data_IF_847490396302
#
_entry.id   IF_847490396302
#
_cell.length_a   1.000
_cell.length_b   1.000
_cell.length_c   1.000
_cell.angle_alpha   90.00
_cell.angle_beta   90.00
_cell.angle_gamma   90.00
#
_symmetry.space_group_name_H-M   'P 1'
#
loop_
_entity.id
_entity.type
_entity.pdbx_description
1 polymer ?
#
# COMPACT_ATOMS: atom_id res chain seq x y z
N UNK A 1 -2.37 -36.19 -37.66
CA UNK A 1 -1.81 -35.22 -37.18
C UNK A 1 -2.20 -33.47 -37.32
N UNK A 2 -2.12 -32.66 -36.97
CA UNK A 2 -2.57 -31.42 -37.48
C UNK A 2 -1.00 -30.42 -37.12
N UNK A 3 -1.25 -29.91 -38.82
CA UNK A 3 0.29 -29.10 -38.29
C UNK A 3 -0.27 -27.54 -38.91
N UNK A 4 0.32 -26.41 -37.88
CA UNK A 4 0.02 -25.32 -38.30
C UNK A 4 1.42 -24.25 -38.15
N UNK A 5 1.53 -23.07 -39.40
CA UNK A 5 3.10 -23.07 -39.52
C UNK A 5 2.90 -21.15 -39.35
N UNK A 6 3.89 -20.62 -39.29
CA UNK A 6 3.82 -18.97 -38.99
C UNK A 6 2.93 -18.22 -39.01
N UNK A 7 1.86 -17.83 -39.57
CA UNK A 7 0.52 -16.89 -39.28
C UNK A 7 -0.70 -18.10 -39.44
N UNK A 8 -0.56 -19.03 -40.09
CA UNK A 8 -1.50 -20.27 -40.15
C UNK A 8 -2.36 -20.40 -38.55
N UNK A 9 -3.57 -20.01 -39.06
CA UNK A 9 -4.71 -20.61 -37.74
C UNK A 9 -5.75 -21.61 -37.87
N UNK A 10 -5.75 -22.41 -37.16
CA UNK A 10 -7.14 -23.24 -36.75
C UNK A 10 -8.43 -23.29 -36.10
N UNK A 11 -9.12 -22.74 -36.16
CA UNK A 11 -10.83 -22.76 -35.27
C UNK A 11 -11.35 -23.93 -35.37
N UNK A 12 -11.77 -24.04 -33.81
CA UNK A 12 -12.02 -25.82 -33.52
C UNK A 12 -13.14 -25.41 -32.57
N UNK A 13 -14.43 -26.06 -32.30
CA UNK A 13 -15.33 -25.77 -31.34
C UNK A 13 -14.50 -26.02 -30.08
N UNK A 14 -14.37 -27.42 -29.94
CA UNK A 14 -13.94 -28.02 -28.79
C UNK A 14 -12.44 -28.90 -29.30
N UNK A 15 -11.32 -29.05 -28.11
CA UNK A 15 -10.52 -30.36 -28.68
C UNK A 15 -10.79 -31.51 -28.84
N UNK A 16 -12.35 -31.53 -29.03
CA UNK A 16 -12.56 -33.09 -29.86
C UNK A 16 -13.22 -32.82 -30.99
N UNK A 17 -12.80 -31.38 -31.31
CA UNK A 17 -13.39 -30.95 -32.96
C UNK A 17 -11.30 -31.23 -33.52
N UNK A 18 -10.58 -31.71 -32.83
CA UNK A 18 -9.13 -32.05 -34.17
C UNK A 18 -9.09 -33.35 -33.89
N UNK A 19 -10.04 -34.41 -33.65
CA UNK A 19 -10.12 -35.56 -34.11
C UNK A 19 -9.84 -36.63 -32.68
N UNK A 20 -9.12 -37.91 -32.84
CA UNK A 20 -9.02 -38.79 -32.31
C UNK A 20 -7.47 -37.68 -31.02
N UNK A 21 -7.59 -37.62 -29.35
CA UNK A 21 -6.95 -37.12 -28.67
C UNK A 21 -5.11 -37.60 -28.88
N UNK A 22 -5.01 -38.65 -29.06
CA UNK A 22 -4.07 -39.14 -29.77
C UNK A 22 -3.21 -38.20 -31.09
N UNK A 23 -3.65 -37.53 -31.91
CA UNK A 23 -3.60 -36.59 -32.94
C UNK A 23 -2.71 -35.47 -32.43
N UNK A 24 -0.97 -35.27 -32.49
CA UNK A 24 -0.31 -34.66 -32.20
C UNK A 24 -0.67 -33.04 -33.31
N UNK A 25 -1.03 -32.00 -32.72
CA UNK A 25 -0.88 -30.34 -32.65
C UNK A 25 0.64 -30.25 -32.79
N UNK A 26 1.05 -29.88 -34.18
CA UNK A 26 2.12 -29.41 -34.07
C UNK A 26 2.43 -27.74 -34.54
N UNK A 27 2.53 -27.21 -34.39
CA UNK A 27 3.49 -25.27 -34.59
C UNK A 27 4.75 -25.32 -35.15
N UNK A 28 4.82 -25.01 -35.94
CA UNK A 28 6.16 -25.15 -36.83
C UNK A 28 6.37 -22.99 -37.42
N UNK A 29 7.40 -23.22 -36.27
CA UNK A 29 8.07 -21.35 -36.54
C UNK A 29 6.78 -20.57 -36.50
N UNK A 30 5.58 -20.96 -35.61
CA UNK A 30 4.44 -20.12 -35.27
C UNK A 30 3.02 -20.60 -35.23
N UNK A 31 1.81 -20.15 -35.58
CA UNK A 31 0.52 -20.90 -35.62
C UNK A 31 -0.27 -21.02 -34.55
N UNK A 32 -1.39 -20.62 -34.70
CA UNK A 32 -2.70 -20.58 -33.67
C UNK A 32 -3.77 -21.39 -33.95
N UNK A 33 -4.00 -22.50 -32.87
CA UNK A 33 -4.88 -22.57 -32.41
C UNK A 33 -6.53 -21.99 -31.76
N UNK A 34 -7.46 -21.65 -32.41
CA UNK A 34 -8.29 -20.77 -31.69
C UNK A 34 -9.58 -22.05 -30.99
N UNK A 35 -9.69 -22.26 -29.82
CA UNK A 35 -11.38 -23.02 -29.39
C UNK A 35 -12.50 -22.10 -29.54
N UNK A 36 -13.50 -22.51 -30.07
CA UNK A 36 -14.48 -21.23 -30.09
C UNK A 36 -15.56 -21.47 -28.65
N UNK A 37 -15.54 -22.68 -27.96
CA UNK A 37 -16.28 -22.88 -26.99
C UNK A 37 -15.58 -23.79 -25.63
N UNK A 38 -15.97 -23.79 -24.66
CA UNK A 38 -15.33 -24.59 -23.42
C UNK A 38 -15.39 -25.55 -23.17
N UNK A 39 -13.82 -26.29 -23.56
CA UNK A 39 -13.09 -27.84 -23.32
C UNK A 39 -12.26 -27.83 -22.94
N UNK A 40 -11.89 -29.11 -22.91
CA UNK A 40 -10.23 -29.57 -22.63
C UNK A 40 -9.14 -30.01 -23.41
N UNK A 41 -8.00 -29.38 -24.15
CA UNK A 41 -7.47 -30.09 -25.17
C UNK A 41 -6.54 -31.02 -24.62
N UNK A 42 -6.47 -32.43 -25.30
CA UNK A 42 -6.25 -32.98 -24.58
C UNK A 42 -4.95 -33.94 -25.64
N UNK A 43 -4.81 -32.73 -26.93
CA UNK A 43 -3.82 -33.77 -27.80
C UNK A 43 -2.38 -33.44 -27.68
N UNK A 44 -1.57 -33.64 -27.92
CA UNK A 44 -0.11 -34.09 -27.28
C UNK A 44 -0.07 -32.46 -28.14
N UNK A 45 1.15 -31.30 -27.97
CA UNK A 45 1.80 -30.86 -28.79
C UNK A 45 3.35 -30.69 -28.60
N UNK A 46 3.58 -30.54 -29.87
CA UNK A 46 5.18 -30.09 -30.34
C UNK A 46 5.02 -28.64 -30.87
N UNK A 47 6.20 -28.04 -30.25
CA UNK A 47 6.42 -26.32 -30.93
C UNK A 47 8.09 -26.40 -31.34
N UNK A 48 8.02 -25.96 -32.70
CA UNK A 48 9.40 -25.83 -33.27
C UNK A 48 9.88 -24.83 -33.90
N UNK A 49 10.65 -23.67 -33.30
CA UNK A 49 10.80 -22.25 -34.03
C UNK A 49 9.62 -21.83 -33.25
N UNK A 50 9.74 -20.16 -33.26
CA UNK A 50 9.04 -19.15 -33.05
C UNK A 50 7.73 -19.46 -31.75
N UNK A 51 6.64 -19.07 -31.52
CA UNK A 51 6.33 -19.31 -31.12
C UNK A 51 4.68 -19.98 -31.02
N UNK A 52 4.14 -20.98 -30.49
CA UNK A 52 2.92 -21.80 -31.16
C UNK A 52 1.78 -20.96 -30.00
N UNK A 53 0.69 -20.20 -30.26
CA UNK A 53 -0.57 -19.45 -30.09
C UNK A 53 -1.53 -20.30 -29.55
N UNK A 54 -2.57 -20.54 -28.60
CA UNK A 54 -3.90 -21.02 -28.34
C UNK A 54 -4.37 -19.66 -27.84
N UNK A 55 -5.64 -19.51 -27.89
CA UNK A 55 -6.73 -19.19 -27.83
C UNK A 55 -7.85 -19.03 -27.72
N UNK A 56 -8.75 -18.98 -26.37
CA UNK A 56 -9.95 -19.32 -26.12
C UNK A 56 -10.67 -18.59 -25.62
N UNK A 57 -11.79 -17.39 -26.88
CA UNK A 57 -12.05 -15.88 -26.08
C UNK A 57 -13.25 -16.37 -24.95
N UNK A 58 -13.37 -16.02 -23.86
CA UNK A 58 -14.84 -16.04 -22.90
C UNK A 58 -14.59 -17.57 -22.26
N UNK A 59 -13.73 -18.33 -22.82
CA UNK A 59 -13.74 -19.93 -22.32
C UNK A 59 -12.66 -19.84 -21.32
N UNK A 60 -13.12 -21.04 -20.42
CA UNK A 60 -12.03 -21.42 -19.36
C UNK A 60 -11.69 -23.18 -20.23
N UNK A 61 -10.36 -23.71 -19.47
CA UNK A 61 -10.43 -25.02 -20.00
C UNK A 61 -9.28 -25.68 -19.02
N UNK A 62 -8.60 -26.67 -19.79
CA UNK A 62 -7.43 -27.66 -19.22
C UNK A 62 -6.35 -28.15 -20.71
N UNK A 63 -5.14 -28.10 -20.67
CA UNK A 63 -4.53 -28.24 -21.68
C UNK A 63 -3.81 -29.72 -20.73
N UNK A 64 -4.18 -30.83 -20.63
CA UNK A 64 -3.91 -32.09 -20.13
C UNK A 64 -3.02 -32.88 -20.82
N UNK A 65 -2.40 -32.58 -21.96
CA UNK A 65 -1.63 -33.51 -22.49
C UNK A 65 0.12 -32.35 -22.63
N UNK A 66 0.92 -33.05 -22.99
CA UNK A 66 2.42 -32.52 -23.01
C UNK A 66 2.56 -31.61 -23.96
N UNK A 67 2.97 -30.74 -24.11
CA UNK A 67 3.50 -29.59 -25.00
C UNK A 67 5.20 -29.69 -24.82
N UNK A 68 5.66 -29.73 -26.07
CA UNK A 68 7.63 -30.04 -25.80
C UNK A 68 7.60 -29.50 -27.03
N UNK A 69 9.15 -29.23 -27.54
CA UNK A 69 9.48 -28.87 -28.54
C UNK A 69 10.89 -27.67 -28.39
N UNK A 70 11.38 -27.02 -29.41
CA UNK A 70 12.13 -25.97 -29.22
C UNK A 70 11.48 -24.96 -28.84
N UNK A 71 10.16 -24.59 -29.41
CA UNK A 71 9.39 -23.22 -29.55
C UNK A 71 9.14 -22.98 -28.65
N UNK A 72 8.43 -21.92 -28.16
CA UNK A 72 7.47 -20.86 -27.01
C UNK A 72 6.10 -21.82 -27.35
N UNK A 73 6.11 -21.10 -26.19
CA UNK A 73 4.00 -21.42 -26.53
C UNK A 73 3.43 -20.04 -25.86
N UNK A 74 2.04 -19.76 -26.36
CA UNK A 74 1.46 -18.26 -26.03
C UNK A 74 -0.07 -18.77 -25.58
N UNK A 75 -0.93 -18.15 -25.26
CA UNK A 75 -1.56 -17.82 -24.84
C UNK A 75 -2.33 -16.24 -25.04
N UNK A 76 -3.32 -15.99 -25.85
CA UNK A 76 -3.48 -15.15 -26.50
C UNK A 76 -4.93 -14.57 -26.82
N UNK A 77 -5.61 -13.37 -26.58
CA UNK A 77 -6.94 -13.16 -27.28
C UNK A 77 -8.09 -13.81 -26.41
N UNK A 78 -7.90 -13.70 -25.18
CA UNK A 78 -8.99 -14.85 -24.06
C UNK A 78 -9.79 -14.02 -23.97
N UNK A 79 -10.06 -12.75 -24.12
CA UNK A 79 -11.51 -12.12 -23.45
C UNK A 79 -10.93 -11.44 -22.01
N UNK A 80 -11.85 -11.29 -21.21
CA UNK A 80 -12.15 -10.82 -19.92
C UNK A 80 -12.04 -12.65 -18.94
N UNK A 81 -10.72 -12.76 -18.26
CA UNK A 81 -10.51 -13.89 -17.20
C UNK A 81 -10.70 -15.19 -17.32
N UNK A 82 -10.53 -15.39 -18.29
CA UNK A 82 -10.32 -17.02 -18.88
C UNK A 82 -9.57 -17.46 -18.25
N UNK A 83 -9.56 -18.59 -17.91
CA UNK A 83 -8.59 -19.44 -16.94
C UNK A 83 -8.39 -20.75 -17.43
N UNK A 84 -7.47 -21.30 -17.74
CA UNK A 84 -6.65 -22.56 -18.60
C UNK A 84 -5.72 -23.41 -17.74
N UNK A 85 -5.92 -24.12 -17.08
CA UNK A 85 -5.14 -24.89 -16.44
C UNK A 85 -4.10 -25.64 -17.47
N UNK A 86 -2.95 -25.93 -16.91
CA UNK A 86 -1.77 -26.76 -17.69
C UNK A 86 -1.86 -27.84 -16.33
N UNK A 87 -1.50 -29.03 -16.34
CA UNK A 87 -1.37 -30.04 -15.87
C UNK A 87 -0.71 -31.08 -16.24
N UNK A 88 -0.21 -31.34 -17.66
CA UNK A 88 1.20 -31.80 -17.77
C UNK A 88 2.24 -31.76 -17.76
N UNK A 89 3.25 -32.07 -17.48
CA UNK A 89 4.96 -32.48 -17.78
C UNK A 89 5.36 -31.46 -18.71
N UNK A 90 5.89 -30.38 -19.18
CA UNK A 90 5.94 -29.47 -20.41
C UNK A 90 7.77 -29.31 -20.24
N UNK A 91 7.90 -29.28 -21.84
CA UNK A 91 9.19 -29.24 -22.36
C UNK A 91 9.68 -28.56 -22.79
N UNK A 92 8.41 -27.92 -24.15
CA UNK A 92 8.82 -26.86 -24.60
C UNK A 92 9.61 -25.77 -23.97
N UNK A 93 10.76 -25.22 -24.72
CA UNK A 93 12.24 -24.21 -24.60
C UNK A 93 11.94 -22.78 -24.82
N UNK A 94 11.21 -22.65 -25.46
CA UNK A 94 10.76 -21.25 -26.31
C UNK A 94 10.27 -20.01 -25.21
N UNK A 95 10.42 -20.59 -24.49
CA UNK A 95 9.25 -20.03 -22.89
C UNK A 95 8.14 -20.11 -22.76
N UNK A 96 7.24 -19.54 -22.14
CA UNK A 96 5.65 -19.35 -21.67
C UNK A 96 5.36 -17.58 -21.87
N UNK A 97 4.11 -17.04 -23.11
CA UNK A 97 3.93 -16.26 -23.31
C UNK A 97 2.11 -16.53 -22.48
N UNK A 98 1.96 -15.44 -21.04
CA UNK A 98 0.21 -15.11 -20.98
C UNK A 98 -0.16 -13.88 -21.70
N UNK A 99 -0.70 -13.82 -22.81
CA UNK A 99 -1.45 -12.27 -23.62
C UNK A 99 -2.64 -12.18 -23.04
N UNK A 100 -3.41 -10.94 -23.32
CA UNK A 100 -4.48 -10.67 -23.13
C UNK A 100 -5.59 -11.57 -22.57
N UNK A 101 -5.91 -11.12 -21.42
CA UNK A 101 -7.27 -11.57 -21.31
C UNK A 101 -7.22 -13.20 -20.54
N UNK A 102 -5.72 -13.67 -20.70
CA UNK A 102 -5.79 -14.92 -20.20
C UNK A 102 -5.15 -15.11 -18.77
N UNK A 103 -6.12 -15.84 -18.05
CA UNK A 103 -5.21 -16.52 -16.61
C UNK A 103 -4.52 -17.89 -16.96
N UNK A 104 -3.57 -17.76 -16.30
CA UNK A 104 -2.59 -19.31 -16.49
C UNK A 104 -2.31 -20.09 -15.17
N UNK A 105 -3.35 -21.01 -14.91
CA UNK A 105 -3.10 -22.21 -13.34
C UNK A 105 -1.87 -23.06 -13.91
N UNK A 106 -1.31 -23.71 -13.07
CA UNK A 106 -0.66 -24.95 -12.81
C UNK A 106 -0.56 -25.02 -11.67
N UNK A 107 0.26 -26.60 -11.20
CA UNK A 107 0.52 -26.99 -10.21
C UNK A 107 2.04 -27.42 -9.89
N UNK A 108 2.50 -27.19 -10.96
CA UNK A 108 3.92 -27.28 -10.32
C UNK A 108 4.55 -26.93 -11.22
N UNK A 109 6.09 -26.21 -11.20
CA UNK A 109 7.05 -25.80 -12.45
C UNK A 109 6.80 -26.20 -13.65
N UNK A 110 7.03 -27.42 -13.65
CA UNK A 110 7.58 -28.49 -14.92
C UNK A 110 6.04 -28.30 -15.89
N UNK A 111 5.28 -27.72 -15.20
CA UNK A 111 3.81 -27.67 -16.75
C UNK A 111 4.17 -25.61 -17.05
N UNK A 112 5.34 -25.69 -16.50
CA UNK A 112 5.31 -24.01 -16.87
C UNK A 112 6.91 -24.31 -18.69
N UNK A 113 6.76 -25.36 -18.89
CA UNK A 113 7.44 -25.49 -19.89
C UNK A 113 9.31 -26.05 -19.62
N UNK A 114 10.15 -26.04 -20.26
CA UNK A 114 11.77 -26.58 -19.83
C UNK A 114 12.11 -25.86 -18.70
N UNK A 115 12.69 -26.49 -17.66
CA UNK A 115 13.11 -25.95 -16.17
C UNK A 115 14.12 -24.33 -16.90
N UNK A 116 13.99 -23.07 -15.48
CA UNK A 116 14.56 -22.14 -15.86
C UNK A 116 14.17 -21.13 -17.31
N UNK A 117 12.84 -21.96 -18.44
CA UNK A 117 12.44 -21.41 -18.76
C UNK A 117 11.32 -20.26 -18.76
N UNK A 118 11.72 -18.77 -19.60
CA UNK A 118 11.20 -17.79 -19.36
C UNK A 118 9.66 -17.51 -19.45
N UNK A 119 9.12 -16.58 -18.09
CA UNK A 119 7.61 -16.16 -18.69
C UNK A 119 7.28 -15.23 -18.56
N UNK A 120 7.07 -14.82 -20.38
CA UNK A 120 6.48 -13.30 -20.53
C UNK A 120 5.01 -13.12 -20.01
N UNK A 121 4.31 -12.14 -19.48
CA UNK A 121 3.24 -11.54 -18.89
C UNK A 121 2.69 -10.52 -20.02
N UNK A 122 2.02 -10.58 -21.22
CA UNK A 122 1.45 -9.07 -21.80
C UNK A 122 0.48 -8.60 -21.65
N UNK A 123 0.12 -7.73 -21.90
CA UNK A 123 -1.76 -7.30 -22.73
C UNK A 123 -2.54 -7.42 -21.38
N UNK A 124 -1.97 -7.71 -20.27
CA UNK A 124 -3.04 -7.92 -19.23
C UNK A 124 -2.72 -9.24 -18.74
N UNK A 125 -2.84 -10.00 -19.11
CA UNK A 125 -2.15 -11.44 -18.67
C UNK A 125 -1.73 -11.69 -17.42
N UNK A 126 -2.42 -13.08 -17.06
CA UNK A 126 -2.21 -13.19 -15.10
C UNK A 126 -1.61 -14.24 -15.13
N UNK A 127 -0.76 -14.61 -14.39
CA UNK A 127 -0.07 -16.31 -14.01
C UNK A 127 -0.68 -16.53 -12.18
N UNK A 128 -1.89 -17.72 -12.25
CA UNK A 128 -1.90 -17.64 -10.72
C UNK A 128 -1.20 -18.54 -10.13
N UNK A 129 -0.42 -18.07 -9.02
CA UNK A 129 0.47 -18.86 -8.11
C UNK A 129 -0.20 -19.70 -7.48
N UNK A 130 -0.19 -21.14 -7.60
CA UNK A 130 -0.37 -21.84 -6.17
C UNK A 130 -0.02 -22.15 -5.27
N UNK A 131 -0.88 -22.18 -3.95
CA UNK A 131 -0.16 -22.95 -3.19
C UNK A 131 0.93 -23.54 -2.59
N UNK A 132 1.35 -24.37 -3.38
CA UNK A 132 2.04 -25.36 -3.55
C UNK A 132 3.47 -24.70 -4.09
N UNK A 133 3.81 -23.46 -4.43
CA UNK A 133 4.85 -22.53 -4.98
C UNK A 133 5.24 -21.93 -4.74
N UNK A 134 6.24 -22.38 -3.14
CA UNK A 134 6.60 -21.59 -2.40
C UNK A 134 8.14 -20.44 -3.02
N UNK A 135 8.49 -20.93 -3.93
CA UNK A 135 9.85 -20.44 -4.32
C UNK A 135 9.66 -20.44 -5.84
N UNK A 136 9.89 -19.40 -6.70
CA UNK A 136 9.33 -19.03 -8.04
C UNK A 136 10.71 -18.38 -8.67
N UNK A 137 11.42 -19.11 -9.37
CA UNK A 137 12.87 -19.01 -9.72
C UNK A 137 12.73 -19.03 -11.55
N UNK A 138 11.82 -19.07 -12.04
CA UNK A 138 11.66 -18.58 -13.58
C UNK A 138 11.86 -17.03 -13.71
N UNK A 139 12.55 -16.92 -14.77
CA UNK A 139 12.91 -14.93 -15.03
C UNK A 139 11.40 -14.66 -15.28
N UNK A 140 10.52 -13.87 -14.95
CA UNK A 140 9.62 -13.27 -15.46
C UNK A 140 9.48 -12.20 -16.57
N UNK A 141 9.40 -12.05 -17.89
CA UNK A 141 9.36 -10.54 -18.41
C UNK A 141 7.89 -9.82 -18.80
N UNK A 142 7.80 -8.75 -18.08
CA UNK A 142 6.40 -7.65 -18.10
C UNK A 142 6.23 -6.93 -18.85
N UNK A 143 5.38 -7.06 -20.01
CA UNK A 143 4.68 -6.23 -20.75
C UNK A 143 3.21 -6.06 -20.84
N UNK A 144 3.04 -5.78 -19.59
CA UNK A 144 2.11 -5.73 -18.97
C UNK A 144 1.02 -7.06 -18.23
N UNK A 145 1.64 -7.29 -16.72
CA UNK A 145 0.80 -8.55 -16.20
C UNK A 145 0.66 -8.36 -15.12
N UNK A 146 -0.14 -9.91 -14.57
CA UNK A 146 -0.44 -9.62 -13.13
C UNK A 146 -0.12 -11.31 -12.45
N UNK A 147 0.34 -11.13 -11.39
CA UNK A 147 0.78 -12.69 -10.54
C UNK A 147 -0.44 -12.33 -9.63
N UNK A 148 -1.25 -13.54 -9.09
CA UNK A 148 -2.13 -13.84 -8.07
C UNK A 148 -2.25 -15.23 -7.67
N UNK A 149 -2.33 -15.16 -6.42
CA UNK A 149 -2.53 -16.22 -5.86
C UNK A 149 -3.56 -16.34 -4.16
N UNK A 150 -4.33 -17.60 -3.87
CA UNK A 150 -4.86 -17.49 -3.22
C UNK A 150 -4.51 -16.79 -1.79
N UNK A 151 -5.47 -16.42 -0.64
CA UNK A 151 -5.39 -15.41 0.57
C UNK A 151 -4.42 -16.78 1.33
N UNK A 152 -3.75 -15.63 2.02
CA UNK A 152 -2.33 -16.34 3.00
C UNK A 152 -1.32 -16.96 2.64
N UNK A 153 -1.17 -16.92 1.41
CA UNK A 153 -0.07 -17.77 1.38
C UNK A 153 1.12 -17.00 0.91
N UNK A 154 2.79 -17.46 0.96
CA UNK A 154 3.73 -16.61 0.96
C UNK A 154 4.34 -17.61 -0.50
N UNK A 155 4.69 -16.14 -1.40
CA UNK A 155 5.66 -16.69 -2.43
C UNK A 155 6.70 -15.92 -2.49
N UNK A 156 7.72 -16.79 -2.91
CA UNK A 156 9.60 -15.74 -2.66
C UNK A 156 9.75 -15.94 -4.58
N UNK A 157 9.41 -14.71 -4.98
CA UNK A 157 9.51 -14.52 -6.45
C UNK A 157 11.44 -14.28 -6.15
N UNK A 158 12.21 -15.32 -6.88
CA UNK A 158 13.66 -15.05 -6.40
C UNK A 158 14.38 -14.74 -7.85
N UNK A 159 13.76 -15.40 -8.77
CA UNK A 159 14.17 -15.07 -10.56
C UNK A 159 14.15 -13.71 -10.80
N UNK A 160 15.05 -13.39 -11.70
CA UNK A 160 14.65 -12.27 -12.48
C UNK A 160 13.64 -11.61 -12.95
N UNK A 161 13.41 -10.21 -12.59
CA UNK A 161 12.01 -9.78 -13.43
C UNK A 161 12.45 -8.51 -13.93
N UNK A 162 12.20 -8.08 -15.69
CA UNK A 162 12.37 -7.25 -16.36
C UNK A 162 11.15 -6.87 -16.92
N UNK A 163 11.26 -5.95 -18.26
CA UNK A 163 10.38 -6.02 -19.13
C UNK A 163 9.58 -4.21 -18.69
N UNK A 164 8.63 -3.61 -19.21
CA UNK A 164 8.43 -2.03 -19.43
C UNK A 164 6.87 -2.06 -18.84
N UNK A 165 6.59 -3.36 -19.29
CA UNK A 165 4.73 -3.31 -18.77
C UNK A 165 4.52 -2.87 -17.10
N UNK A 166 3.05 -2.53 -16.84
CA UNK A 166 2.69 -2.65 -15.76
C UNK A 166 2.67 -4.61 -14.80
N UNK A 167 3.46 -4.21 -13.54
CA UNK A 167 3.57 -5.16 -13.05
C UNK A 167 2.30 -5.64 -11.67
N UNK A 168 1.25 -6.59 -11.76
CA UNK A 168 -0.02 -6.13 -10.90
C UNK A 168 0.64 -7.57 -10.02
N UNK A 169 0.86 -7.45 -8.63
CA UNK A 169 0.49 -8.43 -7.75
C UNK A 169 -0.69 -8.27 -6.90
N UNK A 170 -1.46 -9.11 -7.10
CA UNK A 170 -2.91 -9.28 -6.47
C UNK A 170 -3.24 -10.47 -5.93
N UNK A 171 -4.35 -10.51 -5.45
CA UNK A 171 -4.89 -11.45 -4.37
C UNK A 171 -4.53 -11.05 -3.00
N UNK A 172 -5.06 -12.14 -2.14
CA UNK A 172 -4.79 -11.61 -0.20
C UNK A 172 -3.39 -12.00 0.18
N UNK A 173 -2.55 -12.33 -1.24
CA UNK A 173 -1.54 -13.54 -0.78
C UNK A 173 -0.20 -12.49 0.04
N UNK A 174 1.22 -12.91 -0.07
CA UNK A 174 2.45 -12.41 0.48
C UNK A 174 3.69 -12.70 -0.76
N UNK A 175 4.09 -11.46 -1.32
CA UNK A 175 5.00 -11.65 -2.59
C UNK A 175 6.46 -11.26 -1.67
N UNK A 176 7.02 -12.20 -1.67
CA UNK A 176 8.75 -11.79 -1.45
C UNK A 176 9.59 -11.66 -2.64
N UNK A 177 10.28 -10.37 -3.33
CA UNK A 177 10.41 -9.44 -3.85
C UNK A 177 12.34 -10.20 -3.55
N UNK A 178 13.34 -10.73 -3.89
CA UNK A 178 13.93 -10.81 -3.48
C UNK A 178 15.06 -11.18 -4.56
N UNK A 179 15.42 -11.62 -5.74
CA UNK A 179 15.72 -11.53 -7.42
C UNK A 179 15.85 -9.85 -7.14
N UNK A 180 16.32 -10.66 -8.86
CA UNK A 180 16.89 -8.99 -9.54
C UNK A 180 16.28 -8.29 -10.54
N UNK A 181 15.84 -6.83 -9.98
CA UNK A 181 14.41 -6.36 -10.78
C UNK A 181 14.88 -5.09 -11.45
N UNK A 182 14.76 -5.28 -12.83
CA UNK A 182 15.00 -4.44 -13.20
C UNK A 182 14.06 -3.94 -14.72
N UNK A 183 12.70 -4.35 -14.09
CA UNK A 183 11.48 -3.42 -14.51
C UNK A 183 11.55 -2.27 -14.31
N UNK A 184 11.09 -1.60 -15.63
CA UNK A 184 10.91 -0.04 -15.91
C UNK A 184 8.89 0.54 -15.41
N UNK A 185 8.18 -0.34 -15.45
CA UNK A 185 6.72 -0.20 -15.51
C UNK A 185 5.89 0.14 -13.89
N UNK A 186 5.16 0.27 -13.99
CA UNK A 186 4.40 0.83 -12.80
C UNK A 186 4.25 -1.04 -11.92
N UNK A 187 4.91 -0.82 -10.93
CA UNK A 187 4.57 -2.17 -9.75
C UNK A 187 3.48 -1.86 -9.13
N UNK A 188 2.09 -2.66 -9.36
CA UNK A 188 1.38 -2.30 -8.31
C UNK A 188 1.01 -3.41 -7.52
N UNK A 189 0.67 -3.14 -5.95
CA UNK A 189 0.36 -4.16 -5.14
C UNK A 189 -1.17 -3.68 -4.51
N UNK A 190 -2.22 -4.71 -5.04
CA UNK A 190 -3.86 -4.22 -5.02
C UNK A 190 -4.26 -5.81 -4.50
N UNK A 191 -4.94 -5.44 -2.87
CA UNK A 191 -5.52 -6.73 -2.33
C UNK A 191 -6.83 -7.02 -2.84
N UNK A 192 -7.98 -7.99 -2.33
CA UNK A 192 -9.01 -7.47 -3.04
C UNK A 192 -10.19 -6.74 -1.96
N UNK A 193 -11.18 -6.96 -2.15
CA UNK A 193 -12.34 -5.83 -1.69
C UNK A 193 -13.07 -6.72 -0.59
N UNK A 194 -12.42 -6.41 0.79
CA UNK A 194 -13.58 -7.01 1.91
C UNK A 194 -12.58 -8.56 2.12
N UNK A 195 -11.12 -8.40 1.81
CA UNK A 195 -10.29 -9.61 2.32
C UNK A 195 -9.16 -8.46 2.22
N UNK A 196 -7.95 -9.62 2.93
CA UNK A 196 -6.83 -9.71 3.66
C UNK A 196 -5.91 -8.87 2.02
N UNK A 197 -5.42 -7.82 2.74
CA UNK A 197 -4.64 -6.81 1.49
C UNK A 197 -3.18 -8.02 0.68
N UNK A 198 -3.34 -7.49 -0.48
CA UNK A 198 -1.25 -7.77 -0.87
C UNK A 198 -0.94 -7.44 -0.19
N UNK A 199 -0.01 -8.40 0.27
CA UNK A 199 1.66 -7.98 0.87
C UNK A 199 2.72 -8.31 -0.01
N UNK A 200 3.56 -7.14 -0.39
CA UNK A 200 4.69 -6.67 -0.90
C UNK A 200 5.75 -7.10 0.08
N UNK A 201 6.90 -7.70 0.41
CA UNK A 201 8.29 -7.80 1.10
C UNK A 201 9.19 -7.29 0.24
N UNK A 202 10.13 -6.73 0.90
CA UNK A 202 11.20 -6.05 0.36
C UNK A 202 12.33 -5.54 1.16
N UNK A 203 13.64 -6.15 1.19
CA UNK A 203 14.62 -5.58 1.92
C UNK A 203 15.41 -4.07 1.53
N UNK A 204 14.97 -4.02 -0.50
CA UNK A 204 16.10 -2.78 -0.41
C UNK A 204 14.93 -2.45 -1.81
N UNK A 205 15.27 -1.03 -2.14
CA UNK A 205 14.55 0.26 -2.69
C UNK A 205 15.07 -0.77 -4.46
N UNK A 206 16.12 -1.21 -4.97
CA UNK A 206 16.36 -1.90 -6.10
C UNK A 206 14.99 -3.25 -5.84
N UNK A 207 14.59 -3.71 -4.93
CA UNK A 207 13.58 -4.98 -5.06
C UNK A 207 12.57 -4.81 -6.02
N UNK A 208 12.60 -3.22 -6.04
CA UNK A 208 10.92 -2.35 -6.94
C UNK A 208 11.19 -2.07 -8.40
N UNK A 209 12.48 -2.51 -9.03
CA UNK A 209 12.27 -2.13 -10.32
C UNK A 209 14.12 -1.39 -10.56
N UNK A 210 13.45 -1.03 -11.49
CA UNK A 210 14.82 0.17 -12.10
C UNK A 210 14.44 1.29 -11.38
N UNK A 211 15.07 2.59 -11.30
CA UNK A 211 14.89 3.95 -10.83
C UNK A 211 13.69 4.45 -11.10
N UNK A 212 13.15 4.12 -12.41
CA UNK A 212 11.93 4.84 -13.15
C UNK A 212 10.90 4.14 -12.88
N UNK A 213 11.30 3.19 -12.12
CA UNK A 213 9.82 2.39 -11.65
C UNK A 213 8.97 3.52 -10.94
N UNK A 214 7.14 3.01 -10.96
CA UNK A 214 6.66 3.59 -9.71
C UNK A 214 5.94 2.35 -9.03
N UNK A 215 5.64 3.11 -8.01
CA UNK A 215 5.15 2.28 -6.70
C UNK A 215 3.46 2.63 -6.88
N UNK A 216 2.35 1.49 -6.45
CA UNK A 216 0.93 1.63 -6.35
C UNK A 216 0.88 0.66 -5.41
N UNK A 217 0.37 1.12 -3.80
CA UNK A 217 -0.28 0.64 -3.02
C UNK A 217 -1.51 0.36 -2.67
N UNK A 218 -2.28 -0.35 -2.89
CA UNK A 218 -3.58 -0.23 -3.03
C UNK A 218 -4.56 0.55 -4.24
N UNK A 219 -5.62 0.52 -3.76
CA UNK A 219 -6.86 0.73 -5.12
C UNK A 219 -8.25 1.52 -4.39
N UNK A 220 -8.77 2.44 -4.67
CA UNK A 220 -10.04 2.60 -4.63
C UNK A 220 -10.84 3.42 -5.51
N UNK A 221 -12.21 2.39 -5.51
CA UNK A 221 -13.39 3.28 -6.88
C UNK A 221 -14.60 3.09 -5.81
N UNK A 222 -15.11 4.47 -5.77
CA UNK A 222 -16.14 4.96 -4.92
C UNK A 222 -15.93 3.87 -3.33
N UNK A 223 -16.90 3.26 -2.68
CA UNK A 223 -17.10 2.65 -1.46
C UNK A 223 -16.12 1.12 -1.51
N UNK A 224 -15.77 0.77 -2.95
CA UNK A 224 -14.81 0.00 -2.99
C UNK A 224 -13.30 -0.34 -3.13
N UNK A 225 -12.60 -0.73 -1.79
CA UNK A 225 -10.86 -0.09 -1.18
C UNK A 225 -10.12 -1.74 -1.33
N UNK A 226 -9.22 -1.40 -2.16
CA UNK A 226 -8.65 -2.31 -2.36
C UNK A 226 -7.20 -2.21 -1.87
N UNK A 227 -6.95 -2.74 -0.62
CA UNK A 227 -5.53 -2.48 0.50
C UNK A 227 -4.36 -2.95 -0.23
N UNK A 228 -3.14 -2.87 0.22
CA UNK A 228 -2.27 -3.18 0.04
C UNK A 228 -0.75 -2.94 1.56
N UNK A 229 0.17 -3.88 1.67
CA UNK A 229 0.90 -3.54 2.40
C UNK A 229 2.67 -4.03 2.08
N UNK A 230 2.82 -2.68 2.25
CA UNK A 230 4.43 -2.43 1.97
C UNK A 230 5.57 -3.46 3.61
N UNK A 231 5.66 -4.42 3.58
CA UNK A 231 6.25 -4.79 4.80
C UNK A 231 8.24 -4.43 4.11
N UNK A 232 8.66 -3.92 5.29
CA UNK A 232 9.89 -4.41 5.38
C UNK A 232 10.55 -5.53 5.82
N UNK A 233 11.59 -6.04 5.29
CA UNK A 233 12.43 -7.45 5.69
C UNK A 233 13.96 -6.65 5.87
N UNK A 234 13.97 -5.69 6.17
CA UNK A 234 15.75 -4.73 6.05
C UNK A 234 15.40 -3.24 6.11
N UNK A 235 16.25 -3.06 6.51
CA UNK A 235 16.16 -1.12 6.34
C UNK A 235 15.81 -0.60 4.80
N UNK A 236 14.69 -0.21 4.89
CA UNK A 236 14.19 0.05 3.54
C UNK A 236 14.69 2.18 3.24
N UNK A 237 14.83 1.85 1.97
CA UNK A 237 14.81 3.54 1.53
C UNK A 237 14.75 3.44 0.01
N UNK A 238 13.16 4.25 0.20
CA UNK A 238 12.63 4.30 -1.29
C UNK A 238 13.10 5.67 -1.60
N UNK A 239 13.68 5.53 -2.72
CA UNK A 239 14.78 6.25 -3.80
C UNK A 239 13.68 7.85 -4.29
N UNK A 240 14.36 9.12 -4.12
CA UNK A 240 13.30 9.65 -4.47
C UNK A 240 13.34 9.78 -6.25
N UNK A 241 13.61 9.14 -6.98
CA UNK A 241 13.74 8.85 -8.18
C UNK A 241 11.91 8.52 -8.39
N UNK A 242 11.67 7.59 -7.82
CA UNK A 242 10.48 6.76 -7.83
C UNK A 242 9.43 7.73 -7.13
N UNK A 243 8.08 7.17 -8.14
CA UNK A 243 6.77 8.21 -7.61
C UNK A 243 6.44 7.19 -6.93
N UNK A 244 5.52 7.00 -5.86
CA UNK A 244 4.47 6.57 -5.27
C UNK A 244 3.15 6.86 -5.02
N UNK A 245 2.06 6.30 -5.16
CA UNK A 245 0.71 6.70 -5.52
C UNK A 245 0.62 5.48 -4.47
N UNK A 246 -0.60 5.62 -3.24
CA UNK A 246 -1.64 4.78 -2.20
C UNK A 246 -3.04 5.24 -1.95
N UNK A 247 -3.95 4.19 -2.12
CA UNK A 247 -5.44 4.09 -1.55
C UNK A 247 -5.10 2.82 -0.30
N UNK A 248 -5.32 3.46 0.70
CA UNK A 248 -5.57 2.67 1.80
C UNK A 248 -4.34 1.56 2.14
N UNK A 249 -3.12 2.29 1.85
CA UNK A 249 -1.86 1.41 2.37
C UNK A 249 -1.62 1.23 3.76
N UNK A 250 -1.10 0.10 4.15
CA UNK A 250 -0.25 0.13 5.39
C UNK A 250 1.83 -0.41 5.18
N UNK A 251 2.01 0.85 6.13
CA UNK A 251 3.72 0.19 5.63
C UNK A 251 4.01 -0.21 7.19
N UNK A 252 4.13 -1.60 6.94
CA UNK A 252 4.58 -2.11 8.07
C UNK A 252 6.00 -2.04 8.18
N UNK A 253 6.64 -1.78 9.05
CA UNK A 253 8.28 -1.68 8.80
C UNK A 253 8.98 -2.36 9.86
N UNK A 254 8.12 -3.83 10.70
CA UNK A 254 8.60 -5.24 10.77
C UNK A 254 9.72 -4.85 11.80
N UNK A 255 9.72 -3.68 12.44
CA UNK A 255 10.85 -3.87 13.38
C UNK A 255 12.48 -2.77 12.65
N UNK A 256 12.11 -2.41 11.86
CA UNK A 256 13.41 -1.65 10.62
C UNK A 256 13.01 -0.33 10.24
N UNK A 257 13.73 0.51 9.62
CA UNK A 257 13.38 1.72 9.61
C UNK A 257 13.57 1.91 8.39
N UNK A 258 12.22 2.52 7.70
CA UNK A 258 11.53 2.80 6.20
C UNK A 258 11.42 4.03 6.07
N UNK A 259 12.15 4.76 4.86
CA UNK A 259 12.35 5.85 4.49
C UNK A 259 11.88 5.88 3.24
N UNK A 260 10.99 7.03 2.96
CA UNK A 260 10.12 7.37 1.91
C UNK A 260 10.77 8.98 1.44
N UNK A 261 11.95 8.82 0.27
CA UNK A 261 12.70 10.10 0.15
C UNK A 261 11.92 10.57 -1.11
N UNK A 262 10.65 9.88 -2.09
CA UNK A 262 10.12 10.34 -3.12
C UNK A 262 8.99 10.99 -2.92
N UNK A 263 8.25 11.56 -4.00
CA UNK A 263 6.68 12.40 -4.22
C UNK A 263 5.87 11.11 -3.96
N UNK A 264 5.02 11.42 -2.83
CA UNK A 264 3.72 10.52 -2.63
C UNK A 264 2.96 11.17 -3.09
N UNK A 265 1.49 10.33 -3.47
CA UNK A 265 0.48 11.18 -3.52
C UNK A 265 -0.86 10.01 -3.23
N UNK A 266 -1.36 10.48 -1.73
CA UNK A 266 -2.61 8.95 -1.54
C UNK A 266 -3.38 9.61 -0.70
N UNK A 267 -3.97 8.91 -0.44
CA UNK A 267 -4.89 8.49 0.99
C UNK A 267 -5.11 7.46 1.79
N UNK A 268 -5.40 7.53 2.96
CA UNK A 268 -5.48 6.57 3.86
C UNK A 268 -3.90 5.57 3.75
N UNK A 269 -3.21 6.43 4.68
CA UNK A 269 -1.74 6.20 5.27
C UNK A 269 -1.93 5.36 6.47
N UNK A 270 -1.40 4.01 7.20
CA UNK A 270 -1.26 3.25 8.22
C UNK A 270 0.11 2.95 8.28
N UNK A 271 0.58 3.15 9.44
CA UNK A 271 1.57 2.73 9.80
C UNK A 271 1.70 2.00 11.11
N UNK A 272 2.76 0.64 10.77
CA UNK A 272 2.81 -0.47 11.80
C UNK A 272 4.03 -0.94 11.69
N UNK A 273 4.32 -1.77 12.64
CA UNK A 273 5.61 -2.62 13.06
C UNK A 273 6.55 -1.48 14.10
N UNK A 274 7.31 -1.78 15.02
CA UNK A 274 7.90 -0.86 16.03
C UNK A 274 9.27 -0.54 15.29
N UNK A 275 9.91 0.05 14.18
CA UNK A 275 10.71 0.99 13.39
C UNK A 275 9.95 1.81 13.63
N UNK A 276 10.72 2.64 12.34
CA UNK A 276 10.36 3.93 12.04
C UNK A 276 9.94 4.61 10.25
N UNK A 277 8.98 4.86 10.26
CA UNK A 277 8.31 5.48 8.85
C UNK A 277 8.78 6.49 9.03
N UNK A 278 9.82 7.21 7.97
CA UNK A 278 9.93 8.53 7.75
C UNK A 278 9.53 9.23 6.63
N UNK A 279 9.08 10.40 6.50
CA UNK A 279 8.54 10.67 5.39
C UNK A 279 9.03 12.24 4.88
N UNK A 280 10.10 12.32 3.77
CA UNK A 280 11.32 13.45 3.24
C UNK A 280 10.58 14.24 2.07
N UNK A 281 9.41 13.63 1.92
CA UNK A 281 8.23 15.04 0.99
C UNK A 281 6.89 14.77 1.48
N UNK A 282 6.69 16.13 1.27
CA UNK A 282 4.50 16.03 1.10
C UNK A 282 4.09 15.49 0.46
N UNK A 283 2.77 14.78 0.96
CA UNK A 283 1.98 13.85 0.07
C UNK A 283 1.02 15.07 -0.66
N UNK A 284 0.77 14.71 -2.03
CA UNK A 284 0.57 16.21 -2.85
C UNK A 284 -0.90 16.11 -3.03
N UNK A 285 -1.60 14.98 -2.59
CA UNK A 285 -3.07 14.30 -3.15
C UNK A 285 -4.13 15.49 -2.11
N UNK A 286 -4.87 16.57 -3.02
CA UNK A 286 -5.79 17.45 -2.65
C UNK A 286 -7.20 16.83 -3.15
N UNK A 287 -7.54 15.53 -3.47
CA UNK A 287 -8.68 14.95 -4.09
C UNK A 287 -9.97 14.96 -2.74
N UNK A 288 -8.84 14.44 -1.79
CA UNK A 288 -9.71 13.96 -0.63
C UNK A 288 -9.02 13.95 0.78
N UNK A 289 -9.80 13.75 1.79
CA UNK A 289 -9.02 13.60 3.11
C UNK A 289 -7.84 12.62 3.24
N UNK A 290 -6.88 12.31 3.79
CA UNK A 290 -6.00 11.54 3.91
C UNK A 290 -5.82 10.91 5.39
N UNK A 291 -6.12 10.14 6.05
CA UNK A 291 -6.09 9.22 6.90
C UNK A 291 -5.20 8.68 7.19
N UNK A 292 -4.55 9.16 8.31
CA UNK A 292 -3.32 8.88 8.80
C UNK A 292 -3.38 8.29 9.85
N UNK A 293 -2.86 6.82 10.11
CA UNK A 293 -2.92 5.96 11.28
C UNK A 293 -1.92 5.60 11.73
N UNK A 294 -1.65 5.84 12.87
CA UNK A 294 -0.09 4.86 13.63
C UNK A 294 -0.66 4.04 15.01
N UNK A 295 -0.23 2.64 14.03
CA UNK A 295 -0.84 1.61 15.14
C UNK A 295 0.29 1.26 15.70
N UNK A 296 1.67 1.10 15.41
CA UNK A 296 2.77 1.00 16.15
C UNK A 296 4.08 1.23 15.94
N UNK A 297 4.88 1.59 16.62
CA UNK A 297 6.19 2.48 16.53
C UNK A 297 6.31 3.79 15.66
N UNK A 298 7.09 4.20 15.25
CA UNK A 298 7.14 5.97 14.86
C UNK A 298 7.05 6.33 13.63
N UNK A 299 5.86 7.30 13.12
CA UNK A 299 5.81 7.62 12.35
C UNK A 299 6.46 8.94 12.16
N UNK A 300 7.54 9.62 11.64
CA UNK A 300 8.56 10.62 11.40
C UNK A 300 8.48 11.25 10.09
N UNK A 301 8.44 12.98 10.59
CA UNK A 301 7.74 13.95 9.17
C UNK A 301 9.52 14.05 8.84
N UNK A 302 9.82 13.90 8.07
CA UNK A 302 10.98 14.78 7.41
C UNK A 302 11.62 16.18 6.79
N UNK A 303 10.03 17.23 6.76
CA UNK A 303 9.52 18.37 6.41
C UNK A 303 8.10 18.95 7.00
N UNK A 304 8.38 19.66 6.63
CA UNK A 304 6.99 20.56 7.08
C UNK A 304 5.79 19.94 6.05
N UNK A 305 4.78 19.72 6.79
CA UNK A 305 3.11 19.23 6.40
C UNK A 305 3.36 18.04 5.28
N UNK A 306 4.42 17.15 6.32
CA UNK A 306 4.63 16.10 5.13
C UNK A 306 3.68 14.88 4.86
N UNK A 307 2.70 15.48 5.37
CA UNK A 307 0.87 14.77 5.37
C UNK A 307 0.51 15.22 4.34
N UNK A 308 0.34 16.44 3.98
CA UNK A 308 -0.36 17.14 3.17
C UNK A 308 -1.29 17.66 3.70
N UNK A 309 -2.09 18.56 2.98
CA UNK A 309 -3.06 20.07 3.35
C UNK A 309 -4.12 18.99 3.94
N UNK A 310 -4.22 17.76 3.45
CA UNK A 310 -5.79 17.29 3.89
C UNK A 310 -5.66 16.09 4.86
N UNK A 311 -4.42 16.43 5.56
CA UNK A 311 -4.49 15.13 6.43
C UNK A 311 -5.50 15.22 8.17
N UNK A 312 -5.60 13.62 7.93
CA UNK A 312 -6.26 13.60 9.48
C UNK A 312 -5.37 12.58 9.99
N UNK A 313 -5.21 12.64 11.09
CA UNK A 313 -4.61 11.62 11.84
C UNK A 313 -5.58 10.65 12.91
N UNK A 314 -5.97 10.06 12.30
CA UNK A 314 -7.74 9.58 12.45
C UNK A 314 -7.32 8.21 12.92
N UNK A 315 -6.09 8.11 14.13
CA UNK A 315 -6.03 7.10 15.27
C UNK A 315 -4.15 7.00 15.49
N UNK A 316 -4.30 7.08 17.00
CA UNK A 316 -3.02 6.60 17.76
C UNK A 316 -2.88 5.68 18.48
N UNK A 317 -2.72 4.13 18.28
CA UNK A 317 -3.02 3.13 19.22
C UNK A 317 -1.30 2.61 19.65
N UNK A 318 -1.73 1.57 20.78
CA UNK A 318 -0.33 0.64 21.05
C UNK A 318 0.93 1.63 21.57
N UNK A 319 1.81 1.43 20.96
CA UNK A 319 3.46 2.08 21.10
C UNK A 319 3.56 3.01 20.20
N UNK A 320 2.33 3.72 19.74
CA UNK A 320 2.41 4.56 18.33
C UNK A 320 3.26 6.20 19.35
N UNK A 321 3.84 6.18 18.20
CA UNK A 321 4.94 7.87 17.77
C UNK A 321 4.11 8.88 16.68
N UNK A 322 3.42 10.00 16.97
CA UNK A 322 3.83 10.48 15.82
C UNK A 322 4.97 11.65 16.12
N UNK A 323 6.10 11.79 15.38
CA UNK A 323 7.10 12.28 15.70
C UNK A 323 7.34 13.51 14.68
N UNK A 324 7.28 15.01 14.79
CA UNK A 324 7.06 15.98 14.01
C UNK A 324 8.77 16.07 13.68
N UNK A 325 9.95 15.95 14.66
CA UNK A 325 11.28 16.04 14.23
C UNK A 325 11.82 17.38 13.99
N UNK A 326 11.12 18.39 14.90
CA UNK A 326 11.21 19.99 14.56
C UNK A 326 11.09 20.72 13.35
N UNK A 327 10.07 19.68 12.64
CA UNK A 327 9.16 20.37 11.83
C UNK A 327 7.50 20.77 11.95
N UNK A 328 7.02 21.50 11.20
CA UNK A 328 5.58 22.40 11.52
C UNK A 328 4.65 21.27 10.55
N UNK A 329 3.27 20.58 11.28
CA UNK A 329 3.31 19.91 10.99
C UNK A 329 1.54 20.28 11.44
N UNK A 330 0.50 20.29 10.37
CA UNK A 330 -0.91 20.52 10.20
C UNK A 330 -1.71 19.81 9.34
N UNK A 331 -2.57 19.53 10.67
CA UNK A 331 -3.58 17.99 10.57
C UNK A 331 -5.24 18.59 10.46
N UNK A 332 -6.24 18.27 10.20
CA UNK A 332 -7.46 18.76 10.37
C UNK A 332 -7.71 18.41 11.73
N UNK A 333 -8.04 17.20 11.82
CA UNK A 333 -8.07 16.14 13.39
C UNK A 333 -6.69 15.08 13.85
N UNK A 334 -6.75 15.19 14.90
CA UNK A 334 -5.93 14.58 16.00
C UNK A 334 -6.99 13.54 16.79
N UNK A 335 -7.67 12.58 16.06
CA UNK A 335 -8.40 11.40 17.20
C UNK A 335 -7.60 10.14 17.24
N UNK A 336 -8.48 9.78 18.38
CA UNK A 336 -8.38 8.33 19.08
C UNK A 336 -6.99 7.91 19.22
N UNK A 337 -6.38 8.72 19.90
CA UNK A 337 -4.85 9.07 20.69
C UNK A 337 -5.00 8.06 21.57
N UNK A 338 -4.22 6.91 21.94
CA UNK A 338 -4.92 6.18 23.36
C UNK A 338 -3.96 6.51 24.66
N UNK A 339 -3.51 6.80 26.15
CA UNK A 339 -2.81 6.69 26.90
C UNK A 339 -1.36 6.38 26.90
N UNK A 340 -0.94 5.48 25.85
CA UNK A 340 -0.22 4.94 25.66
C UNK A 340 0.63 5.49 24.71
N UNK A 341 0.23 6.61 23.47
CA UNK A 341 0.67 7.14 23.06
C UNK A 341 1.25 8.47 22.90
N UNK A 342 2.13 8.83 21.86
CA UNK A 342 3.01 9.95 22.11
C UNK A 342 3.04 10.44 21.30
N UNK A 343 2.92 12.26 21.20
CA UNK A 343 3.18 13.23 20.16
C UNK A 343 4.83 13.60 20.30
N UNK A 344 5.91 13.42 19.40
CA UNK A 344 7.18 14.28 19.76
C UNK A 344 7.20 15.79 19.17
N UNK A 345 7.41 16.56 19.43
CA UNK A 345 6.89 18.08 18.59
C UNK A 345 8.24 18.51 17.92
N UNK A 346 9.94 17.85 18.94
CA UNK A 346 10.73 18.29 18.75
C UNK A 346 10.60 19.57 19.24
N UNK A 347 11.82 20.57 18.22
CA UNK A 347 11.25 22.36 18.08
C UNK A 347 9.93 22.17 17.07
N UNK A 348 9.33 21.47 16.36
CA UNK A 348 8.65 21.96 15.50
C UNK A 348 6.87 22.02 16.07
N UNK A 349 6.00 22.95 15.05
CA UNK A 349 4.43 23.34 15.72
C UNK A 349 3.65 22.12 14.84
N UNK A 350 2.78 22.18 16.10
CA UNK A 350 1.34 21.15 15.58
C UNK A 350 0.27 21.97 15.60
N UNK A 351 -0.48 22.02 14.44
CA UNK A 351 -1.36 22.50 14.09
C UNK A 351 -2.81 21.49 14.39
N UNK A 352 -3.51 21.59 14.94
CA UNK A 352 -4.94 20.80 15.07
C UNK A 352 -6.20 21.78 14.54
N UNK A 353 -6.83 21.45 13.11
CA UNK A 353 -7.50 22.37 12.22
C UNK A 353 -9.21 22.92 13.42
N UNK A 354 -9.73 21.73 12.99
CA UNK A 354 -11.18 21.48 13.75
C UNK A 354 -11.44 20.37 14.93
N UNK A 355 -10.48 19.72 15.45
CA UNK A 355 -10.52 18.79 16.37
C UNK A 355 -9.65 17.78 16.99
N UNK A 356 -10.16 17.41 17.66
CA UNK A 356 -9.38 15.90 18.40
C UNK A 356 -9.41 15.31 19.75
N UNK A 357 -8.76 14.27 20.13
CA UNK A 357 -9.01 13.65 21.47
C UNK A 357 -7.52 13.08 21.55
N UNK A 358 -7.16 14.17 21.96
CA UNK A 358 -5.62 13.07 23.03
C UNK A 358 -5.31 12.77 24.45
N UNK A 359 -5.35 11.16 24.12
CA UNK A 359 -5.08 10.94 25.67
C UNK A 359 -3.37 10.75 25.44
N UNK A 360 -2.62 10.48 24.56
CA UNK A 360 -1.44 10.41 24.92
C UNK A 360 -0.37 11.58 25.20
N UNK A 361 0.90 11.30 25.50
CA UNK A 361 1.25 12.28 26.04
C UNK A 361 2.07 13.34 24.85
N UNK A 362 2.12 14.83 24.93
CA UNK A 362 3.03 15.52 24.22
C UNK A 362 4.06 16.18 24.55
N UNK A 363 5.32 15.88 23.86
CA UNK A 363 6.47 16.39 24.33
C UNK A 363 7.69 17.01 23.55
N UNK A 364 8.19 17.73 23.90
CA UNK A 364 9.76 18.90 23.33
C UNK A 364 9.49 20.29 23.50
N UNK A 365 10.20 20.77 22.71
CA UNK A 365 10.21 22.00 23.16
C UNK A 365 9.40 22.90 21.83
N UNK A 366 8.45 22.09 21.30
CA UNK A 366 7.67 22.46 20.03
C UNK A 366 6.64 23.18 20.55
N UNK A 367 5.90 23.69 19.88
CA UNK A 367 4.29 24.32 20.03
C UNK A 367 3.41 23.78 19.58
N UNK A 368 2.27 24.60 20.19
CA UNK A 368 0.91 23.21 19.81
C UNK A 368 -0.18 24.55 19.44
N UNK A 369 -0.39 24.18 18.29
CA UNK A 369 -1.98 25.29 18.11
C UNK A 369 -2.98 24.49 17.96
N UNK A 370 -4.24 25.09 18.72
CA UNK A 370 -5.72 24.76 18.04
C UNK A 370 -6.56 25.48 18.04
N UNK A 371 -6.99 25.35 16.52
CA UNK A 371 -7.77 26.47 15.80
C UNK A 371 -7.01 26.88 14.43
N UNK A 372 -7.59 26.93 13.28
CA UNK A 372 -6.78 28.14 12.39
C UNK A 372 -8.41 29.18 11.80
N UNK A 373 -7.32 29.62 11.39
CA UNK A 373 -8.43 30.65 10.48
C UNK A 373 -8.99 29.87 9.31
N UNK A 374 -10.08 30.56 8.82
CA UNK A 374 -10.62 29.57 7.49
C UNK A 374 -11.29 28.30 7.89
N UNK A 375 -11.15 27.55 8.85
CA UNK A 375 -11.95 26.47 9.25
C UNK A 375 -12.47 26.88 10.42
N UNK A 376 -13.63 25.70 10.70
CA UNK A 376 -14.46 25.51 11.97
C UNK A 376 -13.55 25.52 12.51
N UNK A 377 -14.18 26.56 14.06
CA UNK A 377 -13.84 26.09 15.47
C UNK A 377 -13.41 24.98 15.76
N UNK A 378 -12.38 24.75 16.01
CA UNK A 378 -11.75 23.71 16.60
C UNK A 378 -12.32 23.15 18.14
N UNK A 379 -12.59 21.98 18.15
CA UNK A 379 -12.96 21.54 19.53
C UNK A 379 -12.02 20.37 19.85
N UNK A 380 -11.13 20.48 20.52
CA UNK A 380 -10.15 19.19 21.10
C UNK A 380 -10.06 19.16 22.57
N UNK A 381 -9.68 18.00 23.00
CA UNK A 381 -9.47 17.52 24.06
C UNK A 381 -7.91 16.80 25.10
N UNK A 382 -7.39 17.67 25.83
CA UNK A 382 -6.27 17.09 26.51
C UNK A 382 -6.33 16.15 27.72
N UNK A 383 -6.06 14.70 27.57
CA UNK A 383 -6.13 13.90 28.53
C UNK A 383 -4.89 13.21 29.30
N UNK A 384 -4.07 13.32 28.59
CA UNK A 384 -2.57 13.29 28.89
C UNK A 384 -2.06 13.95 29.80
N UNK A 385 -0.34 13.39 30.08
CA UNK A 385 0.31 14.53 30.74
C UNK A 385 1.47 15.09 30.06
N UNK A 386 1.36 16.46 29.51
CA UNK A 386 2.12 16.76 28.90
C UNK A 386 3.59 17.62 29.18
N UNK A 387 4.59 17.46 28.59
CA UNK A 387 6.04 17.92 28.82
C UNK A 387 6.49 18.98 27.65
N UNK A 388 5.86 19.24 26.54
CA UNK A 388 6.28 20.19 25.69
C UNK A 388 6.00 21.58 26.41
N UNK A 389 7.00 22.47 25.89
CA UNK A 389 7.37 23.95 26.83
C UNK A 389 7.66 24.64 25.70
N UNK A 390 7.12 25.16 24.00
CA UNK A 390 7.02 25.82 23.19
C UNK A 390 5.43 26.51 22.64
N UNK A 391 4.84 26.47 23.78
CA UNK A 391 3.60 27.00 23.92
C UNK A 391 2.93 26.46 23.27
N UNK A 392 1.32 26.98 24.15
CA UNK A 392 0.14 26.26 23.78
C UNK A 392 -0.82 27.67 22.93
N UNK A 393 -1.53 27.31 22.08
CA UNK A 393 -2.24 28.82 21.55
C UNK A 393 -3.65 28.20 21.15
N UNK A 394 -4.85 28.19 21.96
CA UNK A 394 -5.89 28.45 21.08
C UNK A 394 -6.30 29.50 20.57
N UNK A 395 -7.01 29.31 19.40
CA UNK A 395 -6.93 30.78 18.55
C UNK A 395 -8.55 30.62 18.01
N UNK A 396 -8.96 31.88 17.33
CA UNK A 396 -10.19 31.23 15.97
C UNK A 396 -11.29 30.61 16.55
N UNK A 397 -11.83 30.68 17.77
CA UNK A 397 -12.70 30.26 18.25
C UNK A 397 -13.08 28.72 18.82
N UNK A 398 -11.92 28.45 18.72
CA UNK A 398 -11.49 26.94 19.39
C UNK A 398 -11.64 26.81 20.55
N UNK A 399 -12.03 25.87 21.18
CA UNK A 399 -12.27 25.13 22.23
C UNK A 399 -10.75 23.82 22.90
N UNK A 400 -10.54 24.05 23.67
CA UNK A 400 -9.70 23.28 24.49
C UNK A 400 -10.14 22.85 25.99
N UNK A 401 -10.30 21.67 25.73
CA UNK A 401 -10.94 21.36 27.31
C UNK A 401 -9.95 20.11 27.65
N UNK A 402 -9.29 19.92 28.76
CA UNK A 402 -8.30 19.35 29.69
C UNK A 402 -9.20 18.60 30.43
N UNK A 403 -8.50 17.62 30.51
CA UNK A 403 -9.10 16.20 31.17
C UNK A 403 -7.74 16.10 32.83
N UNK A 404 -6.88 17.21 32.44
CA UNK A 404 -5.57 16.89 33.53
C UNK A 404 -4.99 17.82 33.32
N UNK A 405 -4.97 19.08 34.49
CA UNK A 405 -3.82 20.09 34.38
C UNK A 405 -2.53 19.88 33.89
N UNK A 406 -1.82 19.10 33.72
CA UNK A 406 -0.41 18.77 33.08
C UNK A 406 -0.66 18.17 31.89
N UNK A 407 -2.03 18.38 31.18
CA UNK A 407 -2.07 18.92 29.87
C UNK A 407 -2.01 20.14 29.73
N UNK A 408 -1.22 21.02 29.98
CA UNK A 408 -0.79 22.31 29.51
C UNK A 408 0.68 22.53 28.80
N UNK A 409 0.97 21.39 29.25
CA UNK A 409 2.90 20.94 29.11
C UNK A 409 3.77 21.91 30.53
N UNK A 410 4.82 21.80 29.91
CA UNK A 410 5.68 21.76 31.02
C UNK A 410 4.81 22.99 32.18
N UNK A 411 5.85 23.32 33.44
CA UNK A 411 5.82 24.13 34.51
C UNK A 411 6.42 25.57 33.21
N UNK A 412 5.63 26.49 33.08
CA UNK A 412 5.68 27.93 32.82
C UNK A 412 5.51 28.02 31.39
N UNK A 413 5.35 26.68 30.77
CA UNK A 413 4.57 26.89 29.11
C UNK A 413 3.65 28.11 29.03
N UNK A 414 4.02 28.54 27.77
CA UNK A 414 3.11 30.05 27.33
C UNK A 414 1.55 29.43 27.12
N UNK A 415 0.71 29.48 27.87
CA UNK A 415 -0.80 29.39 26.96
C UNK A 415 -1.73 30.37 26.76
N UNK A 416 -1.17 30.66 25.19
CA UNK A 416 -1.79 31.89 24.63
C UNK A 416 -3.96 31.70 24.17
N UNK A 417 -4.59 32.27 24.87
CA UNK A 417 -6.06 32.81 24.59
C UNK A 417 -6.30 34.07 23.67
N UNK A 418 -6.73 33.63 22.44
CA UNK A 418 -7.04 34.98 21.18
C UNK A 418 -8.02 34.37 20.86
N UNK A 419 -9.29 34.55 21.29
CA UNK A 419 -10.61 34.53 20.63
C UNK A 419 -11.12 33.00 20.65
N UNK A 420 -10.27 32.38 21.85
CA UNK A 420 -10.08 30.80 21.99
C UNK A 420 -10.76 30.52 23.77
N UNK A 421 -11.36 29.60 23.76
CA UNK A 421 -12.14 28.79 25.25
C UNK A 421 -11.00 27.53 25.61
N UNK A 422 -10.70 27.99 26.71
CA UNK A 422 -10.22 27.07 27.73
C UNK A 422 -11.30 26.09 28.33
N UNK A 423 -11.24 25.45 28.72
CA UNK A 423 -12.49 24.39 29.27
C UNK A 423 -11.63 23.19 30.11
N UNK A 424 -12.58 23.41 32.01
CA UNK A 424 -11.90 22.35 32.73
C UNK A 424 -13.03 21.44 32.18
N UNK A 425 -12.88 20.27 32.15
CA UNK A 425 -13.37 18.79 31.71
C UNK A 425 -13.51 18.22 33.15
N UNK A 426 -14.98 17.54 32.94
CA UNK A 426 -15.98 16.45 33.89
C UNK A 426 -15.06 15.70 34.84
N UNK A 427 -14.11 15.41 34.32
CA UNK A 427 -12.98 13.73 34.27
C UNK A 427 -11.77 14.73 34.99
N UNK A 428 -11.72 16.07 35.43
CA UNK A 428 -10.66 16.01 36.29
C UNK A 428 -10.76 16.29 37.21
N UNK A 429 -9.25 15.25 38.01
CA UNK A 429 -9.50 15.28 39.37
C UNK A 429 -9.56 16.32 40.52
N UNK A 430 -9.55 17.81 39.87
CA UNK A 430 -8.97 18.64 40.91
C UNK A 430 -9.58 20.01 39.93
N UNK A 431 -10.06 21.37 40.44
CA UNK A 431 -10.35 22.45 39.72
C UNK A 431 -8.92 22.55 38.83
N UNK A 432 -9.17 23.40 37.66
CA UNK A 432 -7.44 24.04 36.94
C UNK A 432 -7.49 25.49 37.78
N UNK A 433 -6.35 25.36 38.65
CA UNK A 433 -5.59 26.34 38.76
C UNK A 433 -4.61 27.23 37.69
N UNK A 434 -4.81 28.59 37.38
CA UNK A 434 -4.71 29.07 36.59
C UNK A 434 -4.01 30.53 37.61
N UNK A 435 -2.41 30.32 37.48
CA UNK A 435 -2.29 30.92 38.86
C UNK A 435 -0.76 31.38 38.02
N UNK A 436 0.44 32.12 38.67
CA UNK A 436 1.34 32.48 38.11
C UNK A 436 2.97 31.39 37.40
N UNK A 437 2.28 29.70 37.94
CA UNK A 437 3.03 28.98 37.13
C UNK A 437 1.88 28.62 35.96
N UNK A 438 1.01 29.30 35.47
CA UNK A 438 0.95 29.08 34.24
C UNK A 438 1.05 30.48 33.55
N UNK A 439 1.89 30.76 32.95
CA UNK A 439 2.28 31.56 31.87
C UNK A 439 0.86 32.26 30.95
N UNK A 440 -0.09 32.37 31.24
CA UNK A 440 -1.26 33.09 30.24
C UNK A 440 -1.30 34.34 30.24
N UNK A 441 -1.20 34.24 28.30
CA UNK A 441 -1.55 35.20 27.70
C UNK A 441 -2.73 35.60 26.85
N UNK A 442 -3.34 36.43 26.94
CA UNK A 442 -4.84 37.08 26.39
C UNK A 442 -4.29 37.60 24.89
N UNK A 443 -4.59 36.99 23.47
CA UNK A 443 -4.81 38.08 22.33
C UNK A 443 -5.59 38.93 22.35
N UNK A 444 -5.85 39.42 21.70
CA UNK A 444 -6.26 40.84 21.28
C UNK A 444 -7.95 40.22 20.91
N UNK A 445 -7.92 38.86 20.39
CA UNK A 445 -9.73 38.33 20.23
C UNK A 445 -10.55 37.78 21.55
N UNK A 446 -9.21 38.38 22.63
CA UNK A 446 -9.73 38.20 24.06
C UNK A 446 -9.39 36.48 24.57
N UNK A 447 -9.93 36.23 25.53
CA UNK A 447 -10.36 34.64 26.38
C UNK A 447 -11.76 34.10 26.83
N UNK A 448 -11.89 32.99 26.31
CA UNK A 448 -13.06 32.57 27.44
C UNK A 448 -12.79 31.28 28.23
N UNK A 449 -13.41 31.69 28.96
CA UNK A 449 -13.46 30.03 30.20
C UNK A 449 -14.29 29.40 30.23
N UNK A 450 -14.45 28.04 30.27
CA UNK A 450 -15.80 27.27 30.48
C UNK A 450 -15.39 26.26 31.67
N UNK A 451 -16.42 26.10 32.74
CA UNK A 451 -16.45 25.07 33.60
C UNK A 451 -17.30 24.14 33.21
N UNK A 452 -16.44 23.01 32.23
CA UNK A 452 -17.20 21.63 31.64
C UNK A 452 -17.31 20.49 32.31
N UNK A 453 -17.64 20.89 33.93
CA UNK A 453 -17.58 20.23 34.57
C UNK A 453 -16.76 20.01 36.15
N UNK A 454 -15.61 21.02 35.39
CA UNK A 454 -14.75 21.18 36.91
C UNK A 454 -14.33 22.53 37.03
N UNK A 455 -14.40 23.15 38.30
CA UNK A 455 -14.18 24.78 38.03
C UNK A 455 -13.01 24.93 37.61
N UNK A 456 -12.76 26.39 37.32
CA UNK A 456 -11.52 27.10 36.88
C UNK A 456 -11.59 28.25 38.11
N UNK A 457 -10.15 28.28 38.86
CA UNK A 457 -9.89 29.65 39.83
C UNK A 457 -8.59 29.80 39.08
N UNK A 458 -8.93 31.60 38.83
CA UNK A 458 -7.54 32.34 38.95
C UNK A 458 -7.13 33.18 39.69
N UNK A 459 -5.86 32.36 40.42
CA UNK A 459 -5.25 33.53 41.25
C UNK A 459 -4.58 34.44 40.98
N UNK A 460 -4.95 35.00 41.72
CA UNK A 460 -3.82 36.77 41.77
C UNK A 460 -2.46 36.66 41.77
#
# INVERSE_FOLDING_TARGET
TISLADAGSLNAQTGASLGNAANPVIFNNGGQLNLTSSGSLANPITTTGGSGTFSSPGFSGTISSTISGTGGFGFVNFGQNALYTLTANNTFQGGLTIGTGAIVAFSQDSNLGAAGGTVTIAGGGSLALPPAITTFTRPIVLQGGTLSASNGITHQLTGPISGNGRFLLGGGATYVLSGSNSFTGQLSVIGQNGSPPATLVVDDDSKLGAPSATLQLGEQSGNFVRPAVLKASGNLNIAATRSTTFRAATIDTNGFNVTFNQPTSGRGLTKTGAGILRLNTANSDTTGENDVNISQGTLRVGINNAFGSRARVASMSGDAVLDLNGFAVEVSTLENSEPTTEVRLGSGQLTVRTGGAIYGAITGTGSLVIGKSGFSPASCVLGGVNTFSGGLTVAHGGQLTLQNAAGLGAPGNPLTLDKGTLSAGSVMPSPLMIDSSVNLVIGSGGARFAAGGQSIIIGS
#
